data_IF_733443477317
#
_entry.id   IF_733443477317
#
_cell.length_a   1.000
_cell.length_b   1.000
_cell.length_c   1.000
_cell.angle_alpha   90.00
_cell.angle_beta   90.00
_cell.angle_gamma   90.00
#
_symmetry.space_group_name_H-M   'P 1'
#
loop_
_entity.id
_entity.type
_entity.pdbx_description
1 polymer ?
#
# COMPACT_ATOMS: atom_id res chain seq x y z
N UNK A 1 -5.71 -5.58 40.62
CA UNK A 1 -5.43 -4.79 40.05
C UNK A 1 -5.42 -4.63 38.32
N UNK A 2 -6.38 -4.17 38.25
CA UNK A 2 -7.22 -4.24 36.70
C UNK A 2 -6.93 -2.62 36.45
N UNK A 3 -5.96 -2.63 35.54
CA UNK A 3 -5.78 -0.96 35.02
C UNK A 3 -7.01 -1.00 33.73
N UNK A 4 -7.79 0.11 33.87
CA UNK A 4 -8.99 0.85 33.27
C UNK A 4 -8.00 1.37 31.94
N UNK A 5 -8.23 0.31 30.45
CA UNK A 5 -8.10 1.27 29.39
C UNK A 5 -8.70 2.58 29.35
N UNK A 6 -7.62 3.70 29.04
CA UNK A 6 -9.25 4.85 28.81
C UNK A 6 -9.15 4.99 27.21
N UNK A 7 -10.72 4.55 26.95
CA UNK A 7 -11.09 4.71 25.42
C UNK A 7 -10.42 5.87 24.88
N UNK A 8 -9.27 5.72 23.87
CA UNK A 8 -9.02 7.23 23.19
C UNK A 8 -10.02 7.29 22.50
N UNK A 9 -10.40 8.79 22.34
CA UNK A 9 -11.60 9.65 22.17
C UNK A 9 -11.44 9.75 20.27
N UNK A 10 -12.39 8.64 19.76
CA UNK A 10 -12.10 9.31 18.52
C UNK A 10 -12.84 10.84 17.89
N UNK A 11 -12.95 11.55 18.62
CA UNK A 11 -13.47 12.47 18.23
C UNK A 11 -12.54 13.40 17.81
N UNK A 12 -10.93 13.54 18.29
CA UNK A 12 -9.75 13.91 17.49
C UNK A 12 -9.02 13.53 15.73
N UNK A 13 -9.93 12.89 15.36
CA UNK A 13 -9.50 13.15 14.15
C UNK A 13 -10.32 13.52 12.93
N UNK A 14 -11.13 14.57 13.20
CA UNK A 14 -12.28 15.24 11.98
C UNK A 14 -12.19 16.84 12.48
N UNK A 15 -11.16 17.26 12.30
CA UNK A 15 -10.92 18.21 11.63
C UNK A 15 -10.56 18.54 9.94
N UNK A 16 -12.00 18.48 9.02
CA UNK A 16 -11.99 18.56 7.56
C UNK A 16 -11.37 20.13 7.66
N UNK A 17 -10.61 19.74 6.32
CA UNK A 17 -10.41 21.14 5.54
C UNK A 17 -11.21 20.38 3.73
N UNK A 18 -12.17 21.21 3.53
CA UNK A 18 -12.67 20.65 2.55
C UNK A 18 -12.03 21.60 1.22
N UNK A 19 -11.51 21.09 0.61
CA UNK A 19 -10.96 21.33 -1.27
C UNK A 19 -11.97 20.50 -2.14
N UNK A 20 -13.68 21.34 -2.03
CA UNK A 20 -14.77 20.53 -2.95
C UNK A 20 -14.28 20.99 -4.55
N UNK A 21 -13.44 20.12 -5.15
CA UNK A 21 -13.62 20.28 -6.55
C UNK A 21 -15.19 20.17 -7.43
N UNK A 22 -16.01 20.76 -7.58
CA UNK A 22 -16.92 20.74 -8.23
C UNK A 22 -16.78 20.10 -9.88
N UNK A 23 -17.20 19.48 -10.27
CA UNK A 23 -17.68 18.66 -11.42
C UNK A 23 -18.81 18.95 -11.65
N UNK A 24 -19.17 20.03 -12.91
CA UNK A 24 -20.66 20.58 -12.88
C UNK A 24 -21.46 19.67 -13.86
N UNK A 25 -21.20 18.25 -14.29
CA UNK A 25 -22.03 17.10 -15.07
C UNK A 25 -22.07 16.07 -14.18
N UNK A 26 -21.64 15.91 -12.53
CA UNK A 26 -21.93 14.83 -12.34
C UNK A 26 -22.40 14.80 -10.71
N UNK A 27 -23.45 14.77 -10.38
CA UNK A 27 -24.00 15.16 -8.78
C UNK A 27 -23.12 13.89 -7.95
N UNK A 28 -22.40 13.46 -8.00
CA UNK A 28 -21.43 12.66 -7.15
C UNK A 28 -20.31 13.49 -6.44
N UNK A 29 -20.81 13.59 -5.31
CA UNK A 29 -19.60 14.41 -4.42
C UNK A 29 -19.00 13.51 -3.46
N UNK A 30 -17.84 12.71 -3.96
CA UNK A 30 -16.92 11.66 -3.19
C UNK A 30 -15.74 12.92 -2.71
N UNK A 31 -15.78 13.26 -1.95
CA UNK A 31 -14.69 13.97 -1.69
C UNK A 31 -12.79 12.57 -1.35
N UNK A 32 -12.22 12.72 -2.79
CA UNK A 32 -11.39 12.58 -3.02
C UNK A 32 -10.31 12.07 -2.17
N UNK A 33 -9.97 13.41 -1.11
CA UNK A 33 -9.40 13.77 -0.21
C UNK A 33 -9.72 12.69 0.94
N UNK A 34 -10.62 12.28 1.08
CA UNK A 34 -10.87 11.77 2.48
C UNK A 34 -10.55 10.30 2.44
N UNK A 35 -10.53 9.77 1.26
CA UNK A 35 -10.16 8.47 0.89
C UNK A 35 -8.85 8.36 0.56
N UNK A 36 -8.16 9.44 0.14
CA UNK A 36 -6.52 9.34 -0.02
C UNK A 36 -5.84 9.04 1.33
N UNK A 37 -6.33 10.27 2.32
CA UNK A 37 -5.94 10.07 3.59
C UNK A 37 -6.23 9.16 4.45
N UNK A 38 -6.93 8.29 4.06
CA UNK A 38 -7.60 6.55 4.87
C UNK A 38 -6.67 5.91 4.20
N UNK A 39 -6.54 5.84 2.87
CA UNK A 39 -5.68 5.08 2.43
C UNK A 39 -4.48 5.05 2.81
N UNK A 40 -3.32 6.43 2.88
CA UNK A 40 -2.14 6.94 3.51
C UNK A 40 -2.23 6.54 4.95
N UNK A 41 -2.56 6.94 5.97
CA UNK A 41 -3.10 6.39 7.30
C UNK A 41 -2.69 4.48 7.16
N UNK A 42 -3.68 3.68 6.98
CA UNK A 42 -3.20 2.39 6.97
C UNK A 42 -2.20 2.18 6.53
N UNK A 43 -1.18 2.21 5.51
CA UNK A 43 -0.08 2.50 4.75
C UNK A 43 1.33 2.44 5.55
N UNK A 44 0.82 4.44 6.01
CA UNK A 44 2.01 4.70 6.88
C UNK A 44 2.21 3.60 8.58
N UNK A 45 0.89 3.73 8.76
CA UNK A 45 0.80 3.08 9.94
C UNK A 45 1.93 1.37 9.86
N UNK A 46 1.48 1.14 9.08
CA UNK A 46 2.05 -0.92 8.46
C UNK A 46 3.48 -0.62 8.53
N UNK A 47 3.78 0.57 7.63
CA UNK A 47 5.58 0.89 7.56
C UNK A 47 6.41 0.90 8.66
N UNK A 48 5.64 2.36 9.64
CA UNK A 48 5.91 2.47 10.84
C UNK A 48 5.96 0.47 11.89
N UNK A 49 5.28 0.25 11.74
CA UNK A 49 5.53 -1.38 12.48
C UNK A 49 6.40 -1.84 12.00
N UNK A 50 6.14 -1.78 10.50
CA UNK A 50 7.36 -2.46 9.87
C UNK A 50 8.84 -2.35 10.36
N UNK A 51 8.82 -1.00 9.96
CA UNK A 51 10.48 -0.48 10.81
C UNK A 51 10.66 -0.56 12.53
N UNK A 52 9.73 -0.67 13.30
CA UNK A 52 9.80 -1.03 14.55
C UNK A 52 10.41 -2.40 15.17
N UNK A 53 10.19 -3.20 14.19
CA UNK A 53 10.01 -4.70 14.30
C UNK A 53 11.19 -5.16 13.64
N UNK A 54 11.87 -4.67 12.44
CA UNK A 54 13.01 -4.75 11.45
C UNK A 54 14.15 -6.09 12.32
N UNK A 55 14.38 -4.96 13.51
CA UNK A 55 15.45 -5.52 14.51
C UNK A 55 15.69 -6.77 14.66
N UNK A 56 14.36 -6.57 15.12
CA UNK A 56 14.16 -8.10 15.90
C UNK A 56 13.24 -9.25 15.50
N UNK A 57 12.43 -9.28 13.96
CA UNK A 57 11.70 -9.68 13.66
C UNK A 57 11.70 -9.29 12.02
N UNK A 58 12.89 -9.70 11.54
CA UNK A 58 12.99 -9.04 10.02
C UNK A 58 12.11 -9.24 9.23
N UNK A 59 11.24 -11.36 9.28
CA UNK A 59 10.53 -11.34 9.12
C UNK A 59 8.57 -11.01 8.93
N UNK A 60 8.88 -10.57 10.14
CA UNK A 60 7.18 -9.68 10.68
C UNK A 60 7.28 -8.27 9.67
N UNK A 61 8.04 -7.73 9.80
CA UNK A 61 8.32 -6.71 9.24
C UNK A 61 8.26 -6.29 7.49
N UNK A 62 8.93 -7.54 7.04
CA UNK A 62 8.36 -7.66 5.76
C UNK A 62 7.45 -8.18 5.36
N UNK A 63 6.72 -8.93 6.02
CA UNK A 63 5.01 -9.02 5.64
C UNK A 63 4.47 -7.52 6.23
N UNK A 64 4.67 -7.03 6.75
CA UNK A 64 3.82 -5.55 7.52
C UNK A 64 4.21 -4.92 5.81
N UNK A 65 5.29 -4.90 5.95
CA UNK A 65 5.47 -3.37 4.61
C UNK A 65 5.51 -4.26 3.26
N UNK A 66 5.34 -5.42 2.75
CA UNK A 66 4.63 -5.67 1.87
C UNK A 66 3.07 -5.71 1.85
N UNK A 67 1.82 -5.88 2.97
CA UNK A 67 1.08 -5.25 3.37
C UNK A 67 0.23 -3.93 3.35
N UNK A 68 1.33 -3.27 3.73
CA UNK A 68 1.40 -1.70 3.60
C UNK A 68 0.79 -1.76 1.96
N UNK A 69 1.92 -1.86 1.37
CA UNK A 69 1.74 -1.12 -0.43
C UNK A 69 0.49 -2.17 -1.31
N UNK A 70 0.26 -3.92 -0.49
CA UNK A 70 -0.58 -3.92 -1.28
C UNK A 70 -2.30 -3.38 -0.78
N UNK A 71 -2.25 -3.17 0.80
CA UNK A 71 -3.75 -2.44 0.97
C UNK A 71 -3.59 -1.27 0.47
N UNK A 72 -2.42 -0.37 0.15
CA UNK A 72 -2.41 0.70 -0.88
C UNK A 72 -3.42 0.30 -2.01
N UNK A 73 -2.41 -0.25 -2.72
CA UNK A 73 -3.03 -0.33 -4.11
C UNK A 73 -4.50 -1.25 -3.95
N UNK A 74 -4.91 -1.90 -2.91
CA UNK A 74 -6.37 -2.10 -2.93
C UNK A 74 -7.69 -1.22 -2.55
N UNK A 75 -7.09 -0.18 -1.84
CA UNK A 75 -7.52 1.18 -1.37
C UNK A 75 -7.75 1.81 -2.90
N UNK A 76 -6.71 2.30 -3.79
CA UNK A 76 -6.38 3.08 -4.74
C UNK A 76 -7.58 2.14 -5.80
N UNK A 77 -7.72 1.22 -6.35
CA UNK A 77 -8.37 -0.20 -7.06
C UNK A 77 -9.83 0.55 -6.39
N UNK A 78 -9.96 -0.01 -5.43
CA UNK A 78 -11.02 0.40 -4.92
C UNK A 78 -11.87 1.66 -4.66
N UNK A 79 -11.35 2.38 -4.24
CA UNK A 79 -12.22 3.79 -4.54
C UNK A 79 -12.17 4.59 -6.19
N UNK A 80 -11.77 4.11 -6.85
CA UNK A 80 -11.59 4.65 -8.27
C UNK A 80 -12.97 4.46 -8.67
N UNK A 81 -13.91 3.24 -8.84
CA UNK A 81 -15.06 3.40 -8.82
C UNK A 81 -15.93 2.47 -8.37
N UNK A 82 -17.29 2.69 -8.74
CA UNK A 82 -18.26 1.74 -7.39
C UNK A 82 -17.78 0.17 -8.27
N UNK A 83 -17.64 -0.86 -9.58
CA UNK A 83 -17.14 -1.42 -10.31
C UNK A 83 -16.09 -1.66 -9.87
N UNK A 84 -14.81 -1.32 -8.84
CA UNK A 84 -13.77 -1.91 -8.56
C UNK A 84 -14.08 -2.17 -7.43
N UNK A 85 -15.06 -1.16 -6.66
CA UNK A 85 -15.75 -1.80 -5.19
C UNK A 85 -15.96 -2.97 -4.86
N UNK A 86 -17.03 -3.62 -5.77
CA UNK A 86 -17.59 -4.61 -5.81
C UNK A 86 -16.56 -5.66 -6.25
N UNK A 87 -15.86 -5.29 -7.24
CA UNK A 87 -14.41 -6.41 -7.79
C UNK A 87 -13.85 -6.90 -6.49
N UNK A 88 -13.21 -5.64 -5.68
CA UNK A 88 -12.54 -5.79 -4.31
C UNK A 88 -13.30 -6.69 -3.18
N UNK A 89 -14.55 -6.66 -2.72
CA UNK A 89 -15.74 -7.24 -2.11
C UNK A 89 -15.32 -8.32 -2.54
N UNK A 90 -16.00 -8.53 -3.68
CA UNK A 90 -15.87 -10.35 -3.95
C UNK A 90 -14.23 -10.72 -4.46
N UNK A 91 -13.30 -10.01 -4.15
CA UNK A 91 -12.06 -11.09 -4.65
C UNK A 91 -11.63 -11.40 -5.34
N UNK A 92 -12.18 -10.47 -6.56
CA UNK A 92 -11.38 -10.65 -8.31
C UNK A 92 -10.94 -9.94 -8.57
N UNK A 93 -9.84 -9.55 -7.71
CA UNK A 93 -8.42 -8.98 -7.74
C UNK A 93 -7.88 -9.32 -7.01
N UNK A 94 -6.57 -9.44 -7.47
CA UNK A 94 -5.59 -9.95 -6.10
C UNK A 94 -4.27 -8.85 -6.45
N UNK A 95 -4.34 -7.83 -5.33
CA UNK A 95 -3.09 -7.28 -4.96
C UNK A 95 -1.95 -7.78 -4.29
N UNK A 96 -2.13 -9.53 -3.48
CA UNK A 96 -1.01 -10.03 -3.23
C UNK A 96 0.13 -10.59 -4.45
N UNK A 97 -0.36 -10.29 -6.06
CA UNK A 97 0.54 -10.79 -7.09
C UNK A 97 1.01 -9.39 -7.62
N UNK A 98 1.92 -8.76 -7.25
CA UNK A 98 2.63 -7.31 -7.77
C UNK A 98 2.46 -7.74 -9.36
N UNK A 99 2.08 -8.56 -10.30
CA UNK A 99 2.78 -8.37 -11.32
C UNK A 99 1.17 -8.33 -12.10
N UNK A 100 0.09 -9.04 -11.36
CA UNK A 100 -1.39 -8.90 -11.64
C UNK A 100 -1.52 -7.10 -11.45
N UNK A 101 -0.90 -6.75 -10.29
CA UNK A 101 -1.59 -5.19 -9.27
C UNK A 101 -0.55 -3.93 -11.15
N UNK A 102 0.65 -4.59 -10.98
CA UNK A 102 1.20 -3.51 -12.10
C UNK A 102 0.56 -3.70 -13.49
N UNK A 103 -0.45 -4.95 -13.80
CA UNK A 103 -0.97 -4.61 -14.75
C UNK A 103 -2.32 -3.92 -14.88
N UNK A 104 -2.80 -3.94 -13.35
CA UNK A 104 -4.25 -3.29 -13.65
C UNK A 104 -3.81 -1.74 -12.98
N UNK A 105 -2.88 -1.29 -12.59
CA UNK A 105 -2.52 -0.15 -12.27
C UNK A 105 -2.33 0.75 -13.73
N UNK A 106 -1.92 -0.15 -14.20
CA UNK A 106 -1.34 0.72 -15.93
C UNK A 106 -2.79 0.64 -16.31
N UNK A 107 -3.46 -0.04 -16.63
CA UNK A 107 -4.80 -0.36 -16.84
C UNK A 107 -5.71 0.93 -17.04
N UNK A 108 -5.98 0.41 -15.46
CA UNK A 108 -6.98 1.37 -14.95
C UNK A 108 -7.01 3.05 -14.75
N UNK A 109 -5.33 3.78 -14.52
CA UNK A 109 -4.68 4.57 -14.06
C UNK A 109 -3.78 5.45 -14.92
N UNK A 110 -3.16 4.15 -16.08
CA UNK A 110 -1.97 4.46 -16.99
C UNK A 110 -0.74 4.52 -16.13
N UNK A 111 -0.77 3.85 -14.67
CA UNK A 111 0.63 4.38 -13.99
C UNK A 111 1.02 2.83 -14.62
N UNK A 112 2.70 3.07 -15.00
CA UNK A 112 3.22 2.36 -15.10
C UNK A 112 4.37 1.72 -13.65
N UNK A 113 4.14 1.23 -13.10
CA UNK A 113 5.05 1.37 -11.69
C UNK A 113 6.46 1.17 -11.65
N UNK A 114 6.50 -0.20 -13.20
CA UNK A 114 7.77 -0.70 -13.18
C UNK A 114 8.55 0.69 -14.23
N UNK A 115 8.07 1.86 -14.13
CA UNK A 115 8.99 2.59 -14.48
C UNK A 115 9.24 3.82 -13.75
N UNK A 116 8.33 3.42 -12.89
CA UNK A 116 8.59 4.86 -11.33
C UNK A 116 9.74 4.19 -10.64
N UNK A 117 10.22 2.20 -10.26
CA UNK A 117 10.69 2.17 -9.60
C UNK A 117 12.08 1.02 -10.42
N UNK A 118 12.50 1.33 -11.72
CA UNK A 118 12.64 0.91 -12.65
C UNK A 118 13.91 0.25 -12.53
N UNK A 119 14.90 0.68 -10.83
CA UNK A 119 16.10 0.34 -10.55
C UNK A 119 15.80 -0.78 -9.82
N UNK A 120 14.82 -0.67 -8.69
CA UNK A 120 14.46 -1.16 -7.44
C UNK A 120 13.32 -2.34 -7.99
N UNK A 121 12.68 -2.16 -9.55
CA UNK A 121 11.69 -3.60 -9.17
C UNK A 121 12.14 -5.02 -9.55
N UNK A 122 13.24 -5.31 -9.09
CA UNK A 122 13.46 -6.98 -9.09
C UNK A 122 13.94 -7.00 -7.57
N UNK A 123 13.98 -6.00 -7.02
CA UNK A 123 14.22 -6.36 -5.53
C UNK A 123 12.78 -6.31 -5.05
N UNK A 124 11.73 -5.35 -5.79
CA UNK A 124 10.21 -5.59 -4.79
C UNK A 124 9.80 -6.58 -5.00
N UNK A 125 9.69 -6.72 -6.73
CA UNK A 125 9.39 -8.16 -6.70
C UNK A 125 9.48 -9.20 -5.80
N UNK A 126 11.41 -9.35 -5.85
CA UNK A 126 11.48 -10.82 -4.96
C UNK A 126 11.03 -10.55 -3.38
N UNK A 127 10.82 -9.51 -2.82
CA UNK A 127 10.37 -9.50 -1.64
C UNK A 127 8.93 -9.79 -1.44
N UNK A 128 8.21 -9.45 -2.67
CA UNK A 128 6.80 -9.96 -2.62
C UNK A 128 6.69 -11.71 -2.72
N UNK A 129 8.06 -11.80 -3.35
CA UNK A 129 7.91 -13.43 -3.40
C UNK A 129 8.47 -14.13 -1.83
N UNK A 130 9.46 -13.55 -1.35
CA UNK A 130 9.67 -13.74 0.09
C UNK A 130 8.63 -14.25 0.82
N UNK A 131 7.82 -12.59 1.34
CA UNK A 131 6.89 -12.78 1.83
C UNK A 131 6.06 -13.64 2.15
N UNK A 132 5.50 -14.27 0.31
CA UNK A 132 4.75 -15.73 0.21
C UNK A 132 5.33 -16.96 1.04
N UNK A 133 6.95 -16.88 1.14
CA UNK A 133 7.47 -18.29 1.39
C UNK A 133 7.14 -17.93 2.90
N UNK A 134 7.44 -16.90 3.67
CA UNK A 134 7.69 -16.32 4.70
C UNK A 134 5.93 -16.58 5.52
N UNK A 135 4.84 -16.37 4.99
CA UNK A 135 3.44 -16.69 5.54
C UNK A 135 3.31 -18.15 5.55
N UNK A 136 3.59 -19.16 3.91
CA UNK A 136 2.71 -20.20 3.46
C UNK A 136 4.08 -21.34 3.34
N UNK A 137 4.94 -21.07 3.73
CA UNK A 137 5.88 -21.62 3.88
C UNK A 137 7.19 -21.59 5.02
N UNK A 138 6.72 -21.35 6.59
CA UNK A 138 7.42 -21.43 7.55
C UNK A 138 8.94 -20.37 7.26
N UNK A 139 8.98 -19.65 6.44
CA UNK A 139 10.25 -19.05 5.49
C UNK A 139 11.29 -19.67 5.05
N UNK A 140 10.73 -20.71 3.87
CA UNK A 140 11.73 -21.48 3.38
C UNK A 140 11.10 -21.19 1.63
N UNK A 141 12.40 -21.17 1.02
CA UNK A 141 11.95 -20.91 -0.71
C UNK A 141 11.68 -22.20 -0.97
N UNK A 142 11.24 -22.46 -2.35
CA UNK A 142 11.04 -23.47 -3.15
C UNK A 142 11.78 -24.52 -3.52
N UNK A 143 13.19 -24.46 -3.23
CA UNK A 143 14.31 -24.97 -2.74
C UNK A 143 14.68 -25.76 -1.63
N UNK A 144 13.69 -25.36 -0.57
CA UNK A 144 13.80 -25.76 0.79
C UNK A 144 15.15 -25.19 1.54
N UNK A 145 15.44 -24.14 1.38
CA UNK A 145 16.61 -23.34 1.79
C UNK A 145 15.89 -22.00 2.71
N UNK A 146 16.46 -21.77 4.14
CA UNK A 146 15.69 -21.02 4.74
C UNK A 146 15.95 -19.29 4.04
N UNK A 147 14.96 -18.76 4.53
CA UNK A 147 15.08 -17.18 3.86
C UNK A 147 15.56 -16.63 4.87
N UNK A 148 16.29 -16.03 4.77
CA UNK A 148 17.39 -14.89 5.49
C UNK A 148 17.32 -13.65 5.02
N UNK A 149 16.52 -12.62 6.11
CA UNK A 149 16.63 -11.30 5.96
C UNK A 149 16.96 -10.66 7.15
N UNK A 150 17.62 -9.49 6.62
CA UNK A 150 18.77 -8.60 7.25
C UNK A 150 17.68 -7.24 7.62
N UNK A 151 17.71 -6.60 9.03
CA UNK A 151 17.36 -5.52 9.28
C UNK A 151 17.37 -4.45 7.76
N UNK A 152 18.72 -4.43 7.35
CA UNK A 152 18.92 -2.99 6.34
C UNK A 152 18.55 -3.94 4.91
N UNK A 153 18.40 -4.61 5.07
CA UNK A 153 16.98 -5.18 3.90
C UNK A 153 15.82 -4.64 3.73
N UNK A 154 15.20 -4.77 5.38
CA UNK A 154 13.83 -4.46 5.34
C UNK A 154 13.70 -3.04 5.39
N UNK A 155 14.82 -2.18 5.72
CA UNK A 155 14.91 -0.52 5.48
C UNK A 155 14.87 0.00 4.09
N UNK A 156 15.91 -1.39 3.42
CA UNK A 156 15.75 -0.92 2.08
C UNK A 156 14.43 -0.50 1.19
N UNK A 157 13.91 -1.81 1.56
CA UNK A 157 12.37 -2.67 1.49
C UNK A 157 10.78 -1.22 1.48
N UNK A 158 11.23 -0.84 2.93
CA UNK A 158 10.84 0.56 2.88
C UNK A 158 10.65 1.81 2.52
N UNK A 159 11.75 1.88 2.27
CA UNK A 159 12.67 3.29 1.35
C UNK A 159 11.87 2.89 -0.18
N UNK A 160 12.13 1.61 -0.72
CA UNK A 160 11.93 1.87 -2.15
C UNK A 160 10.22 1.79 -1.87
N UNK A 161 9.20 1.03 -1.13
CA UNK A 161 7.55 1.45 -0.74
C UNK A 161 7.48 2.53 -0.83
N UNK A 162 7.70 3.27 -0.01
CA UNK A 162 7.68 4.70 0.41
C UNK A 162 7.79 5.68 -0.91
N UNK A 163 8.86 5.47 -1.35
CA UNK A 163 9.44 6.20 -2.87
C UNK A 163 8.60 5.79 -4.00
N UNK A 164 8.13 4.39 -4.24
CA UNK A 164 6.51 4.59 -5.01
C UNK A 164 5.48 4.51 -5.08
N UNK A 165 4.89 5.11 -3.45
CA UNK A 165 4.22 5.25 -2.81
C UNK A 165 3.96 6.64 -3.15
N UNK A 166 4.92 7.47 -2.87
CA UNK A 166 5.21 8.82 -3.42
C UNK A 166 4.96 9.12 -5.02
N UNK A 167 5.93 8.75 -5.82
CA UNK A 167 5.69 8.51 -7.04
C UNK A 167 4.32 8.68 -7.72
N UNK A 168 4.01 7.63 -6.91
CA UNK A 168 2.27 6.97 -7.54
C UNK A 168 1.74 8.15 -7.24
N UNK A 169 1.38 9.14 -5.94
CA UNK A 169 0.62 10.12 -5.33
C UNK A 169 1.16 11.53 -6.43
N UNK A 170 2.40 11.26 -6.38
CA UNK A 170 2.77 12.93 -7.57
C UNK A 170 1.81 12.96 -8.97
N UNK A 171 2.18 11.68 -9.72
CA UNK A 171 1.31 11.18 -10.97
C UNK A 171 -0.22 11.32 -10.67
N UNK A 172 -1.14 10.81 -9.54
CA UNK A 172 -2.61 10.98 -9.37
C UNK A 172 -2.82 12.44 -8.83
N UNK A 173 -2.32 13.15 -8.59
CA UNK A 173 -2.41 13.94 -7.77
C UNK A 173 -1.90 15.81 -8.83
N UNK A 174 -0.88 15.38 -9.62
CA UNK A 174 -0.08 16.78 -9.58
C UNK A 174 0.16 16.78 -11.53
N UNK A 175 0.13 15.75 -11.89
CA UNK A 175 0.31 15.91 -13.46
C UNK A 175 -0.50 16.10 -14.31
N UNK A 176 -2.07 16.23 -13.53
CA UNK A 176 -3.05 17.57 -13.88
C UNK A 176 -3.17 18.84 -13.55
N UNK A 177 -2.25 19.36 -13.21
CA UNK A 177 -1.98 20.61 -13.42
C UNK A 177 -0.91 21.14 -14.44
N UNK A 178 -0.88 20.90 -15.39
CA UNK A 178 -0.12 21.39 -17.22
C UNK A 178 -1.26 20.86 -18.21
N UNK A 179 -2.64 21.52 -17.85
CA UNK A 179 -3.16 21.67 -19.53
C UNK A 179 -2.91 22.93 -19.90
#
# INVERSE_FOLDING_TARGET
KTGSYQSIDASMCNRMVLDIVECNNCHFQIPIISVVRSTLFAYSHNIQLAKKVAKDFPEIALVFCVAALETYFRQLFQYHSDLNAYLVQRRRVNFQSLDETKTILKKEFGIDIVKLIEKDWSFLRENFRKRHAVIHNASYDVTGKKIELSEQEIDKLCSIVDDLVYKIEMVLFYNDVVI
#
